data_IF_740708263213
#
_entry.id   IF_740708263213
#
_cell.length_a   1.000
_cell.length_b   1.000
_cell.length_c   1.000
_cell.angle_alpha   90.00
_cell.angle_beta   90.00
_cell.angle_gamma   90.00
#
_symmetry.space_group_name_H-M   'P 1'
#
loop_
_entity.id
_entity.type
_entity.pdbx_description
1 polymer ?
#
# COMPACT_ATOMS: atom_id res chain seq x y z
N UNK A 1 6.24 20.30 31.39
CA UNK A 1 6.10 19.24 30.25
C UNK A 1 5.79 19.97 28.91
N UNK A 2 6.93 19.97 28.32
CA UNK A 2 6.02 20.46 26.46
C UNK A 2 5.43 19.29 25.67
N UNK A 3 3.65 19.70 25.80
CA UNK A 3 3.34 19.11 24.47
C UNK A 3 3.99 18.59 23.44
N UNK A 4 4.45 17.92 22.83
CA UNK A 4 5.39 17.91 21.22
C UNK A 4 4.34 16.82 20.90
N UNK A 5 3.48 17.76 20.42
CA UNK A 5 2.65 17.82 19.35
C UNK A 5 2.69 17.61 18.00
N UNK A 6 3.14 16.66 17.28
CA UNK A 6 3.66 17.15 16.30
C UNK A 6 2.72 18.00 14.95
N UNK A 7 3.48 18.39 14.58
CA UNK A 7 3.18 19.39 13.16
C UNK A 7 2.23 18.24 12.02
N UNK A 8 1.29 18.38 11.63
CA UNK A 8 0.94 17.95 10.11
C UNK A 8 1.62 17.55 9.15
N UNK A 9 2.65 18.66 9.10
CA UNK A 9 3.97 18.38 8.48
C UNK A 9 5.18 17.29 8.73
N UNK A 10 5.20 17.50 9.86
CA UNK A 10 6.03 16.55 10.73
C UNK A 10 5.29 14.99 10.95
N UNK A 11 4.48 14.82 10.84
CA UNK A 11 3.49 14.01 11.00
C UNK A 11 3.58 13.11 9.66
N UNK A 12 3.32 14.08 8.30
CA UNK A 12 3.79 13.36 6.58
C UNK A 12 4.59 12.70 6.60
N UNK A 13 5.85 13.75 6.94
CA UNK A 13 7.11 13.48 6.73
C UNK A 13 7.59 12.05 7.48
N UNK A 14 7.30 11.88 8.62
CA UNK A 14 7.80 10.79 9.22
C UNK A 14 6.74 9.35 8.86
N UNK A 15 5.60 9.67 8.09
CA UNK A 15 4.69 8.39 7.90
C UNK A 15 5.22 8.35 6.26
N UNK A 16 5.62 9.36 5.64
CA UNK A 16 6.53 9.07 4.18
C UNK A 16 7.77 8.29 4.79
N UNK A 17 8.38 8.35 5.12
CA UNK A 17 9.94 7.82 5.80
C UNK A 17 9.38 6.10 6.36
N UNK A 18 8.36 6.08 7.16
CA UNK A 18 8.51 4.66 7.87
C UNK A 18 7.80 3.79 6.14
N UNK A 19 6.77 4.49 5.61
CA UNK A 19 6.66 3.77 4.13
C UNK A 19 7.51 3.86 3.41
N UNK A 20 8.55 4.49 3.45
CA UNK A 20 10.15 3.90 2.47
C UNK A 20 10.54 2.59 3.06
N UNK A 21 11.25 3.34 4.76
CA UNK A 21 11.62 1.78 5.38
C UNK A 21 10.70 0.43 5.10
N UNK A 22 9.49 0.32 5.70
CA UNK A 22 8.89 -0.74 5.70
C UNK A 22 8.33 -1.20 4.26
N UNK A 23 8.30 -0.75 3.51
CA UNK A 23 7.89 -0.97 2.32
C UNK A 23 9.22 -1.68 0.96
N UNK A 24 10.10 -0.91 0.79
CA UNK A 24 10.35 -0.40 -0.28
C UNK A 24 12.32 -0.82 0.05
N UNK A 25 13.10 -0.20 1.47
CA UNK A 25 14.36 0.19 1.45
C UNK A 25 14.56 -0.13 3.12
N UNK A 26 13.83 -1.47 3.47
CA UNK A 26 14.63 -1.62 4.70
C UNK A 26 15.99 -1.48 5.36
N UNK A 27 16.69 -2.24 4.43
CA UNK A 27 17.98 -2.02 4.44
C UNK A 27 18.83 -0.37 4.80
N UNK A 28 18.87 0.72 3.89
CA UNK A 28 18.62 1.90 4.32
C UNK A 28 19.22 2.33 5.70
N UNK A 29 18.01 1.90 6.70
CA UNK A 29 18.75 1.71 8.11
C UNK A 29 19.18 0.52 8.79
N UNK A 30 19.21 -0.79 7.85
CA UNK A 30 19.32 -1.96 8.69
C UNK A 30 18.31 -2.64 9.26
N UNK A 31 17.36 -2.35 8.99
CA UNK A 31 16.17 -3.01 9.29
C UNK A 31 16.12 -4.14 8.97
N UNK A 32 15.80 -5.49 9.45
CA UNK A 32 15.31 -6.82 8.95
C UNK A 32 13.68 -6.53 9.00
N UNK A 33 13.29 -6.75 8.18
CA UNK A 33 11.60 -8.03 7.67
C UNK A 33 11.49 -8.81 8.02
N UNK A 34 10.68 -9.73 8.76
CA UNK A 34 10.49 -11.12 8.76
C UNK A 34 9.47 -10.83 7.00
N UNK A 35 9.28 -12.05 6.67
CA UNK A 35 8.60 -12.99 5.71
C UNK A 35 7.26 -12.13 5.47
N UNK A 36 6.53 -12.31 6.24
CA UNK A 36 5.04 -11.24 6.63
C UNK A 36 5.38 -9.38 6.53
N UNK A 37 6.46 -8.76 6.65
CA UNK A 37 6.73 -7.71 6.31
C UNK A 37 6.72 -6.93 8.16
N UNK A 38 6.77 -7.79 9.14
CA UNK A 38 7.02 -7.18 10.54
C UNK A 38 8.30 -6.78 10.74
N UNK A 39 8.11 -5.40 11.15
CA UNK A 39 9.84 -5.47 12.14
C UNK A 39 9.34 -5.27 13.62
N UNK A 40 10.50 -5.58 14.25
CA UNK A 40 9.97 -5.09 15.69
C UNK A 40 10.36 -3.38 15.82
N UNK A 41 9.08 -3.24 16.90
CA UNK A 41 9.12 -1.43 17.07
C UNK A 41 10.38 -1.00 17.55
N UNK A 42 11.20 -1.59 18.75
CA UNK A 42 12.38 -1.07 19.23
C UNK A 42 13.32 -0.63 18.48
N UNK A 43 13.76 -2.14 17.57
CA UNK A 43 14.50 -1.92 16.37
C UNK A 43 14.35 -0.98 15.36
N UNK A 44 12.87 -0.77 15.49
CA UNK A 44 13.01 0.52 14.42
C UNK A 44 13.11 1.86 14.75
N UNK A 45 12.65 1.88 15.74
CA UNK A 45 12.94 3.55 16.38
C UNK A 45 14.44 3.95 16.56
N UNK A 46 14.91 2.45 17.06
CA UNK A 46 16.82 2.68 17.32
C UNK A 46 17.22 3.42 16.36
N UNK A 47 17.28 2.81 14.85
CA UNK A 47 17.35 2.65 13.86
C UNK A 47 17.00 3.56 13.32
N UNK A 48 15.79 4.06 13.38
CA UNK A 48 14.89 5.47 12.37
C UNK A 48 15.61 6.71 13.27
N UNK A 49 16.09 6.53 14.29
CA UNK A 49 16.54 7.73 14.87
C UNK A 49 17.44 7.98 14.71
N UNK A 50 18.60 7.46 14.07
CA UNK A 50 19.87 7.26 13.31
C UNK A 50 19.92 7.77 12.48
N UNK A 51 18.69 7.26 11.66
CA UNK A 51 18.96 7.49 9.92
C UNK A 51 18.19 8.74 9.72
N UNK A 52 16.71 9.46 10.56
CA UNK A 52 15.79 10.30 9.90
C UNK A 52 16.69 12.02 9.74
N UNK A 53 16.31 12.27 8.66
CA UNK A 53 16.67 13.80 8.26
C UNK A 53 15.51 14.77 8.94
N UNK A 54 14.64 14.27 9.95
CA UNK A 54 13.57 15.33 10.49
C UNK A 54 14.09 16.41 11.48
N UNK A 55 14.94 15.84 12.03
CA UNK A 55 15.67 16.44 13.24
C UNK A 55 14.32 16.17 14.94
N UNK A 56 13.77 15.11 14.65
CA UNK A 56 12.67 14.60 15.65
C UNK A 56 13.32 13.47 15.93
N UNK A 57 13.55 13.73 17.60
CA UNK A 57 13.53 11.82 18.30
C UNK A 57 11.91 11.52 18.32
N UNK A 58 12.12 10.37 17.02
CA UNK A 58 10.91 9.25 16.85
C UNK A 58 10.61 8.41 18.44
N UNK A 59 9.63 8.92 19.07
CA UNK A 59 8.80 8.18 20.27
C UNK A 59 8.26 6.90 19.49
N UNK A 60 7.99 5.86 20.72
CA UNK A 60 6.86 4.87 20.37
C UNK A 60 5.02 5.55 20.76
N UNK A 61 5.37 7.11 21.13
CA UNK A 61 4.12 7.64 21.15
C UNK A 61 3.71 8.11 19.91
N UNK A 62 5.10 9.02 19.52
CA UNK A 62 5.09 9.71 18.07
C UNK A 62 4.68 8.36 16.99
N UNK A 63 4.82 7.35 16.72
CA UNK A 63 4.89 6.10 16.29
C UNK A 63 3.46 5.86 15.90
N UNK A 64 2.86 5.47 17.22
CA UNK A 64 1.53 5.46 17.53
C UNK A 64 0.25 6.38 17.08
N UNK A 65 0.71 7.52 17.48
CA UNK A 65 -0.21 8.61 17.04
C UNK A 65 -0.07 8.95 15.30
N UNK A 66 1.01 8.36 14.72
CA UNK A 66 1.11 8.20 13.14
C UNK A 66 0.26 6.95 12.67
N UNK A 67 0.24 5.82 13.37
CA UNK A 67 -0.35 4.83 13.03
C UNK A 67 -1.84 5.48 13.16
N UNK A 68 -2.45 5.60 14.28
CA UNK A 68 -3.88 6.32 14.69
C UNK A 68 -4.60 6.84 13.81
N UNK A 69 -3.69 8.24 13.52
CA UNK A 69 -3.75 9.27 12.29
C UNK A 69 -3.97 9.16 11.33
N UNK A 70 -3.57 7.94 10.63
CA UNK A 70 -3.29 7.52 9.41
C UNK A 70 -4.21 7.58 8.34
N UNK A 71 -5.25 8.50 8.00
CA UNK A 71 -6.22 7.91 7.04
C UNK A 71 -6.41 7.16 6.05
N UNK A 72 -4.98 6.33 5.47
CA UNK A 72 -4.93 5.74 4.64
C UNK A 72 -4.58 4.22 5.22
N UNK A 73 -4.63 4.10 6.39
CA UNK A 73 -4.21 3.07 7.31
C UNK A 73 -2.69 2.15 6.59
N UNK A 74 -1.97 3.07 6.56
CA UNK A 74 -0.82 2.53 5.80
C UNK A 74 0.11 1.19 6.99
N UNK A 75 -0.36 1.27 8.13
CA UNK A 75 1.03 0.57 8.60
C UNK A 75 -0.45 -0.30 9.75
N UNK A 76 0.23 -1.38 10.27
CA UNK A 76 -0.53 -2.22 11.37
C UNK A 76 0.30 -2.36 12.52
N UNK A 77 0.12 -2.77 13.56
CA UNK A 77 0.71 -2.91 14.95
C UNK A 77 -0.01 -4.01 15.17
N UNK A 78 0.99 -5.03 15.33
CA UNK A 78 0.71 -6.06 16.35
C UNK A 78 -0.61 -6.08 17.54
N UNK A 79 -0.92 -7.42 17.82
CA UNK A 79 -1.75 -6.92 18.95
C UNK A 79 -1.25 -7.22 20.29
N UNK A 80 -0.06 -8.01 20.45
CA UNK A 80 0.95 -7.31 22.00
C UNK A 80 1.78 -5.57 21.41
N UNK A 81 1.01 -4.96 20.73
CA UNK A 81 2.12 -3.91 20.68
C UNK A 81 3.64 -3.92 20.20
N UNK A 82 4.48 -4.97 19.78
CA UNK A 82 5.45 -5.28 19.95
C UNK A 82 5.93 -4.80 18.32
N UNK A 83 5.43 -5.10 17.53
CA UNK A 83 5.88 -5.17 16.01
C UNK A 83 5.09 -4.28 15.35
N UNK A 84 5.57 -3.80 13.93
CA UNK A 84 4.60 -2.80 13.62
C UNK A 84 4.99 -3.42 11.56
N UNK A 85 4.02 -3.40 10.96
CA UNK A 85 4.57 -3.59 9.28
C UNK A 85 3.33 -2.42 8.78
N UNK A 86 3.85 -2.63 7.26
CA UNK A 86 3.35 -2.02 5.85
C UNK A 86 2.03 -3.02 5.77
N UNK A 87 0.66 -2.41 5.67
CA UNK A 87 0.18 -2.87 5.61
C UNK A 87 -0.27 -3.74 4.09
N UNK A 88 0.15 -3.13 3.04
CA UNK A 88 0.43 -3.49 1.83
C UNK A 88 1.54 -2.59 1.05
N UNK A 89 1.75 -3.11 -0.39
CA UNK A 89 2.66 -2.57 -1.44
C UNK A 89 3.92 -2.59 -1.00
N UNK A 90 4.41 -3.59 -0.81
CA UNK A 90 6.02 -3.77 -0.68
C UNK A 90 6.29 -4.12 -1.83
N UNK A 91 7.72 -3.93 -2.27
CA UNK A 91 8.92 -4.38 -3.29
C UNK A 91 9.92 -4.33 -2.73
N UNK A 92 10.46 -5.24 -1.52
CA UNK A 92 11.34 -5.72 -0.96
C UNK A 92 11.10 -7.33 -1.01
N UNK A 93 12.38 -7.94 -1.92
CA UNK A 93 12.43 -9.31 -1.61
C UNK A 93 12.17 -9.78 0.06
N UNK A 94 12.57 -9.55 0.69
CA UNK A 94 12.73 -9.88 2.24
C UNK A 94 11.01 -9.83 2.39
N UNK A 95 9.97 -9.44 1.97
CA UNK A 95 8.74 -9.54 2.09
C UNK A 95 7.49 -10.52 0.95
N UNK A 96 7.44 -11.42 1.46
CA UNK A 96 6.25 -11.78 0.46
C UNK A 96 5.27 -12.48 1.76
N UNK A 97 4.43 -11.22 1.75
CA UNK A 97 3.34 -11.46 2.52
C UNK A 97 2.14 -12.36 1.86
N UNK A 98 1.82 -13.62 2.99
CA UNK A 98 0.37 -14.53 2.48
C UNK A 98 -0.36 -13.83 3.23
N UNK A 99 -1.39 -12.83 2.00
CA UNK A 99 -2.20 -12.30 2.28
C UNK A 99 -3.56 -13.31 2.00
N UNK A 100 -4.03 -13.55 3.18
CA UNK A 100 -5.39 -14.89 2.89
C UNK A 100 -6.34 -14.23 1.90
N UNK A 101 -6.65 -15.40 0.77
CA UNK A 101 -7.25 -15.52 -0.37
C UNK A 101 -8.89 -15.13 0.22
N UNK A 102 -9.88 -14.08 -0.54
CA UNK A 102 -11.04 -13.39 -0.16
C UNK A 102 -11.52 -13.73 -1.63
N UNK A 103 -13.05 -13.52 -1.44
CA UNK A 103 -13.56 -13.71 -2.62
C UNK A 103 -14.37 -12.12 -2.49
N UNK A 104 -13.77 -11.47 -3.99
CA UNK A 104 -13.85 -10.21 -4.26
C UNK A 104 -15.46 -9.93 -4.33
N UNK A 105 -16.19 -8.34 -4.31
CA UNK A 105 -17.34 -8.09 -4.98
C UNK A 105 -17.18 -8.35 -6.51
N UNK A 106 -18.56 -8.53 -7.18
CA UNK A 106 -17.88 -9.12 -8.78
C UNK A 106 -17.29 -7.93 -9.69
N UNK A 107 -17.40 -6.74 -8.75
CA UNK A 107 -16.65 -5.56 -9.84
C UNK A 107 -15.89 -4.75 -8.87
N UNK A 108 -14.53 -4.45 -9.23
CA UNK A 108 -13.55 -4.12 -8.34
C UNK A 108 -13.11 -3.05 -9.87
N UNK A 109 -12.26 -1.50 -9.12
CA UNK A 109 -11.77 -0.69 -10.13
C UNK A 109 -10.33 -0.24 -9.85
N UNK A 110 -9.78 0.14 -10.64
CA UNK A 110 -7.80 0.71 -11.19
C UNK A 110 -8.26 1.88 -11.75
N UNK A 111 -7.24 2.77 -10.43
CA UNK A 111 -7.72 4.08 -10.87
C UNK A 111 -5.86 4.44 -11.50
N UNK A 112 -5.75 4.75 -12.76
CA UNK A 112 -4.71 5.31 -14.10
C UNK A 112 -4.80 6.25 -14.32
N UNK A 113 -3.79 7.06 -14.75
CA UNK A 113 -3.85 7.64 -15.68
C UNK A 113 -4.52 7.65 -17.32
N UNK A 114 -3.97 8.33 -17.84
CA UNK A 114 -4.85 8.44 -19.67
C UNK A 114 -3.51 8.18 -20.54
N UNK A 115 -2.56 8.14 -20.26
CA UNK A 115 -1.18 8.24 -20.94
C UNK A 115 -1.28 6.42 -20.72
N UNK A 116 -1.37 5.80 -19.64
CA UNK A 116 -1.23 4.22 -19.69
C UNK A 116 -2.38 3.63 -20.54
N UNK A 117 -3.14 3.89 -20.82
CA UNK A 117 -4.33 2.97 -21.23
C UNK A 117 -3.93 2.11 -22.46
N UNK A 118 -3.39 2.71 -22.97
CA UNK A 118 -2.79 2.10 -24.26
C UNK A 118 -1.75 0.71 -24.20
N UNK A 119 -1.18 1.13 -22.97
CA UNK A 119 -0.31 -0.30 -22.47
C UNK A 119 -1.34 -1.09 -21.87
N UNK A 120 -2.01 -0.50 -21.20
CA UNK A 120 -2.79 -1.55 -20.55
C UNK A 120 -3.51 -2.08 -21.07
N UNK A 121 -4.27 -1.79 -22.81
CA UNK A 121 -5.22 -2.30 -23.54
C UNK A 121 -4.46 -3.43 -24.20
N UNK A 122 -3.02 -3.32 -24.15
CA UNK A 122 -2.67 -4.57 -24.83
C UNK A 122 -1.76 -5.50 -23.80
N UNK A 123 -1.60 -5.33 -22.46
CA UNK A 123 -0.53 -6.32 -21.85
C UNK A 123 -1.53 -6.39 -20.61
N UNK A 124 -2.78 -5.50 -20.03
CA UNK A 124 -3.55 -5.62 -18.55
C UNK A 124 -2.74 -5.27 -17.78
N UNK A 125 -3.16 -5.11 -16.27
CA UNK A 125 -2.43 -5.36 -15.32
C UNK A 125 -1.75 -5.75 -14.29
N UNK A 126 -0.39 -5.10 -14.53
CA UNK A 126 0.63 -5.87 -13.51
C UNK A 126 0.84 -5.26 -12.06
N UNK A 127 1.41 -5.99 -11.30
CA UNK A 127 2.19 -5.41 -10.06
C UNK A 127 3.10 -4.10 -10.18
N UNK A 128 3.99 -4.36 -11.38
CA UNK A 128 5.02 -3.47 -11.33
C UNK A 128 6.41 -3.52 -10.90
N UNK A 129 6.79 -2.86 -10.02
CA UNK A 129 7.89 -2.86 -8.46
C UNK A 129 7.10 -3.62 -7.55
N UNK A 130 5.66 -3.72 -7.81
CA UNK A 130 4.88 -3.78 -6.18
C UNK A 130 4.91 -5.72 -6.59
N UNK A 131 4.34 -6.78 -5.57
CA UNK A 131 4.05 -7.82 -5.45
C UNK A 131 2.56 -8.52 -6.70
N UNK A 132 1.51 -7.29 -6.02
CA UNK A 132 0.37 -7.24 -6.67
C UNK A 132 -0.17 -5.65 -7.55
N UNK A 133 -1.06 -6.39 -8.05
CA UNK A 133 -2.28 -5.07 -8.45
C UNK A 133 -2.80 -5.08 -7.41
N UNK A 134 -3.47 -3.56 -7.37
CA UNK A 134 -3.87 -3.03 -6.28
C UNK A 134 -5.06 -2.51 -7.13
N UNK A 135 -6.30 -2.66 -6.22
CA UNK A 135 -7.84 -2.45 -6.66
C UNK A 135 -8.76 -1.92 -5.11
N UNK A 136 -9.75 -1.03 -5.97
CA UNK A 136 -10.64 -0.36 -5.29
C UNK A 136 -11.79 -0.72 -5.18
N UNK A 137 -12.80 -1.06 -4.17
CA UNK A 137 -13.72 -1.76 -3.98
C UNK A 137 -14.73 -0.23 -4.55
N UNK A 138 -14.11 1.05 -4.57
CA UNK A 138 -15.07 2.22 -5.14
C UNK A 138 -14.70 3.15 -5.94
N UNK A 139 -15.10 3.51 -6.75
CA UNK A 139 -14.76 4.39 -7.64
C UNK A 139 -14.32 5.38 -7.42
N UNK A 140 -14.63 6.20 -6.39
CA UNK A 140 -13.70 7.97 -5.89
C UNK A 140 -12.65 7.22 -5.49
N UNK A 141 -12.58 6.48 -4.54
CA UNK A 141 -10.96 5.96 -4.18
C UNK A 141 -10.07 5.63 -5.67
N UNK A 142 -10.74 4.95 -6.31
CA UNK A 142 -9.76 4.80 -8.03
C UNK A 142 -9.55 6.04 -8.88
N UNK A 143 -10.32 6.79 -8.36
CA UNK A 143 -10.07 8.39 -9.09
C UNK A 143 -8.89 8.88 -8.43
N UNK A 144 -8.87 9.16 -6.96
CA UNK A 144 -7.92 9.20 -5.97
C UNK A 144 -6.49 9.21 -6.12
N UNK A 145 -6.60 7.65 -6.50
CA UNK A 145 -5.56 6.81 -7.12
C UNK A 145 -4.44 7.41 -8.26
N UNK A 146 -5.56 7.37 -9.21
CA UNK A 146 -4.87 7.39 -11.17
C UNK A 146 -4.94 9.17 -10.83
N UNK A 147 -5.29 9.89 -10.35
CA UNK A 147 -5.18 11.28 -9.81
C UNK A 147 -3.30 12.18 -9.44
N UNK A 148 -2.92 11.01 -8.98
CA UNK A 148 -1.43 11.01 -8.37
C UNK A 148 -0.60 10.95 -9.70
N UNK A 149 -1.01 10.03 -10.94
CA UNK A 149 0.32 9.75 -12.14
C UNK A 149 -0.31 10.56 -13.05
N UNK A 150 -1.61 12.04 -13.12
CA UNK A 150 -2.08 12.22 -14.18
C UNK A 150 -3.14 12.75 -14.43
N UNK A 151 -4.15 12.72 -15.54
CA UNK A 151 -5.28 13.09 -15.63
C UNK A 151 -5.94 11.31 -15.40
N UNK A 152 -6.83 11.40 -13.80
CA UNK A 152 -7.09 10.28 -13.77
C UNK A 152 -8.62 9.77 -14.68
N UNK A 153 -8.08 7.92 -14.96
CA UNK A 153 -9.41 7.24 -15.50
C UNK A 153 -9.37 5.77 -14.16
N UNK A 154 -10.63 5.38 -14.39
CA UNK A 154 -10.98 4.32 -14.04
C UNK A 154 -11.37 3.54 -14.60
N UNK A 155 -10.78 2.60 -14.67
CA UNK A 155 -11.00 0.75 -15.22
C UNK A 155 -11.61 0.09 -14.41
N UNK A 156 -12.89 -0.37 -14.49
CA UNK A 156 -13.73 -1.75 -14.21
C UNK A 156 -12.94 -2.68 -14.41
N UNK A 157 -13.04 -3.79 -13.29
CA UNK A 157 -12.54 -5.13 -13.50
C UNK A 157 -13.83 -5.96 -13.10
N UNK A 158 -13.85 -7.03 -13.92
CA UNK A 158 -15.06 -8.07 -13.85
C UNK A 158 -14.28 -8.90 -13.35
N UNK A 159 -14.00 -8.83 -11.84
CA UNK A 159 -13.46 -10.14 -11.00
C UNK A 159 -14.20 -11.18 -10.86
N UNK A 160 -15.46 -11.26 -11.05
CA UNK A 160 -16.74 -12.17 -11.23
C UNK A 160 -16.00 -13.14 -12.41
N UNK A 161 -15.69 -13.03 -13.66
CA UNK A 161 -14.99 -13.85 -13.84
C UNK A 161 -14.16 -14.06 -13.84
N UNK A 162 -13.07 -13.14 -13.66
CA UNK A 162 -11.62 -14.01 -13.33
C UNK A 162 -11.78 -14.43 -12.02
N UNK A 163 -12.24 -14.60 -11.28
CA UNK A 163 -12.29 -15.80 -10.24
C UNK A 163 -13.90 -17.14 -10.44
N UNK A 164 -14.08 -17.16 -11.55
CA UNK A 164 -14.44 -18.08 -12.74
C UNK A 164 -13.55 -18.54 -13.08
N UNK A 165 -12.79 -18.09 -13.83
CA UNK A 165 -11.59 -18.62 -14.62
C UNK A 165 -9.71 -19.04 -13.85
N UNK A 166 -10.44 -18.92 -12.13
CA UNK A 166 -9.69 -19.32 -11.37
C UNK A 166 -8.27 -18.65 -10.68
N UNK A 167 -8.57 -16.90 -11.11
CA UNK A 167 -7.64 -16.08 -10.22
C UNK A 167 -8.12 -15.99 -9.05
N UNK A 168 -6.91 -15.79 -7.85
CA UNK A 168 -7.20 -15.16 -6.76
C UNK A 168 -6.95 -14.18 -6.46
N UNK A 169 -8.28 -13.64 -5.40
CA UNK A 169 -7.84 -12.44 -4.66
C UNK A 169 -7.46 -12.16 -3.51
N UNK A 170 -6.89 -10.88 -2.65
CA UNK A 170 -6.25 -10.91 -1.55
C UNK A 170 -6.94 -9.60 -1.02
N UNK A 171 -7.36 -9.48 0.44
CA UNK A 171 -7.59 -8.53 0.90
C UNK A 171 -6.91 -8.26 1.90
N UNK A 172 -5.89 -7.11 1.27
CA UNK A 172 -5.00 -6.45 2.75
C UNK A 172 -5.77 -5.41 4.06
N UNK A 173 -5.00 -5.28 4.94
CA UNK A 173 -5.58 -4.85 6.68
C UNK A 173 -5.99 -3.87 6.37
N UNK A 174 -6.13 -3.02 4.93
CA UNK A 174 -6.56 -1.56 4.98
C UNK A 174 -6.92 -1.49 4.07
N UNK A 175 -7.97 -3.05 3.17
CA UNK A 175 -8.94 -2.40 2.71
C UNK A 175 -8.88 -2.67 1.34
N UNK A 176 -7.62 -2.66 1.18
CA UNK A 176 -7.20 -2.91 -0.91
C UNK A 176 -7.17 -4.11 -0.99
N UNK A 177 -7.80 -4.76 -2.65
CA UNK A 177 -7.98 -5.69 -2.53
C UNK A 177 -6.24 -5.88 -3.84
N UNK A 178 -6.04 -7.63 -3.68
CA UNK A 178 -4.81 -7.77 -4.67
C UNK A 178 -4.88 -8.52 -5.19
N UNK A 179 -4.36 -8.29 -6.49
CA UNK A 179 -4.13 -9.65 -7.55
C UNK A 179 -2.73 -9.84 -8.14
N UNK A 180 -2.54 -10.80 -8.73
CA UNK A 180 -1.39 -10.83 -9.06
C UNK A 180 -1.37 -10.22 -10.25
N UNK A 181 -2.19 -10.38 -11.38
CA UNK A 181 -2.73 -9.29 -12.30
C UNK A 181 -3.77 -9.27 -12.83
N UNK A 182 -4.08 -8.59 -13.61
CA UNK A 182 -5.34 -8.62 -14.54
C UNK A 182 -5.50 -8.71 -15.87
N UNK A 183 -5.59 -9.90 -16.91
CA UNK A 183 -5.58 -10.00 -18.33
C UNK A 183 -6.55 -8.80 -19.25
N UNK A 184 -6.44 -8.12 -19.85
CA UNK A 184 -7.07 -7.09 -20.73
C UNK A 184 -8.74 -7.91 -21.04
N UNK A 185 -9.03 -8.52 -21.05
CA UNK A 185 -10.12 -9.35 -21.36
C UNK A 185 -11.18 -8.92 -20.68
N UNK A 186 -10.33 -8.89 -19.17
CA UNK A 186 -11.76 -8.58 -17.61
C UNK A 186 -11.47 -6.95 -17.89
N UNK A 187 -11.22 -6.31 -18.18
CA UNK A 187 -10.82 -4.50 -18.32
C UNK A 187 -12.16 -3.95 -19.10
N UNK A 188 -12.99 -3.58 -18.24
CA UNK A 188 -13.84 -2.69 -18.97
C UNK A 188 -13.26 -1.16 -19.10
N UNK A 189 -13.00 -0.76 -20.30
CA UNK A 189 -12.26 1.00 -20.32
C UNK A 189 -13.45 2.32 -20.63
N UNK A 190 -13.41 3.01 -20.10
CA UNK A 190 -14.67 4.08 -19.92
C UNK A 190 -14.32 4.34 -21.96
N UNK A 191 -15.74 4.37 -22.00
CA UNK A 191 -15.90 4.56 -23.71
C UNK A 191 -15.05 6.11 -23.97
N UNK A 192 -14.44 6.35 -25.03
CA UNK A 192 -13.50 7.72 -25.32
C UNK A 192 -14.68 8.27 -25.87
N UNK A 193 -14.76 9.84 -24.92
CA UNK A 193 -15.67 10.85 -25.64
C UNK A 193 -15.11 11.80 -26.47
#
# INVERSE_FOLDING_TARGET
MQNNELSEQQRKSVSKFFSLILRHRPEQIGLTLDKNGWADIDDLLAKANLHNRTGLCITREVLMEIVATNDKKRFTVSEDGSRIRAAQGHSTQQVQIEHQAAEPPAVLFHGTAEKSLSSIRGQGLHGASRHYVHLSADEETAVKVGARHGKPVVLRIDTAAMTDAGHKFYLADNGVWLTESVPPQYIVFPQAV
#
